data_IF_499565921152
#
_entry.id   IF_499565921152
#
_cell.length_a   1.000
_cell.length_b   1.000
_cell.length_c   1.000
_cell.angle_alpha   90.00
_cell.angle_beta   90.00
_cell.angle_gamma   90.00
#
_symmetry.space_group_name_H-M   'P 1'
#
loop_
_entity.id
_entity.type
_entity.pdbx_description
1 polymer ?
#
# COMPACT_ATOMS: atom_id res chain seq x y z
N UNK A 1 -30.56 -4.25 21.62
CA UNK A 1 -31.07 -2.76 21.23
C UNK A 1 -30.73 -1.45 22.53
N UNK A 2 -31.05 -1.72 23.45
CA UNK A 2 -31.31 -1.18 24.27
C UNK A 2 -29.76 -0.95 25.00
N UNK A 3 -29.00 -2.09 24.83
CA UNK A 3 -27.69 -1.73 25.19
C UNK A 3 -26.75 -1.31 24.05
N UNK A 4 -27.55 -0.87 22.53
CA UNK A 4 -26.74 -0.66 21.97
C UNK A 4 -26.84 1.00 21.65
N UNK A 5 -28.13 1.06 22.55
CA UNK A 5 -28.03 3.20 22.45
C UNK A 5 -27.46 3.18 23.83
N UNK A 6 -26.61 2.68 24.17
CA UNK A 6 -26.03 3.34 25.35
C UNK A 6 -24.49 2.85 25.38
N UNK A 7 -24.23 2.70 23.96
CA UNK A 7 -22.92 2.49 23.56
C UNK A 7 -22.37 3.59 22.37
N UNK A 8 -23.02 4.37 21.98
CA UNK A 8 -22.54 5.20 20.59
C UNK A 8 -23.65 4.88 19.69
N UNK A 9 -23.05 5.64 18.60
CA UNK A 9 -23.85 5.25 17.19
C UNK A 9 -23.88 4.27 16.73
N UNK A 10 -24.93 3.55 16.59
CA UNK A 10 -25.37 2.07 15.45
C UNK A 10 -25.73 2.51 14.34
N UNK A 11 -24.65 1.52 13.29
CA UNK A 11 -25.09 1.91 11.83
C UNK A 11 -26.06 0.57 11.54
N UNK A 12 -26.70 0.90 10.29
CA UNK A 12 -27.39 -0.47 9.74
C UNK A 12 -27.00 0.12 8.21
N UNK A 13 -26.66 -1.10 8.09
CA UNK A 13 -26.15 -1.39 6.44
C UNK A 13 -27.65 -2.17 5.59
N UNK A 14 -28.19 -2.03 4.75
CA UNK A 14 -29.61 -2.76 4.37
C UNK A 14 -29.64 -2.05 3.04
N UNK A 15 -29.36 -3.42 1.65
CA UNK A 15 -29.11 -4.48 2.30
C UNK A 15 -27.62 -5.35 2.35
N UNK A 16 -27.27 -5.84 2.87
CA UNK A 16 -25.67 -6.21 3.22
C UNK A 16 -25.49 -6.34 1.45
N UNK A 17 -24.18 -5.74 1.25
CA UNK A 17 -23.83 -6.33 -0.10
C UNK A 17 -23.56 -7.69 -0.69
N UNK A 18 -24.15 -8.06 -1.52
CA UNK A 18 -24.36 -9.69 -2.47
C UNK A 18 -24.90 -10.30 -0.76
N UNK A 19 -25.63 -10.13 0.16
CA UNK A 19 -26.49 -10.89 1.01
C UNK A 19 -27.95 -10.07 0.86
N UNK A 20 -29.21 -10.93 1.16
CA UNK A 20 -30.66 -10.79 1.57
C UNK A 20 -30.53 -10.25 3.02
N UNK A 21 -29.44 -9.53 3.51
CA UNK A 21 -29.61 -9.63 4.90
C UNK A 21 -29.83 -7.89 5.59
N UNK A 22 -29.84 -7.39 7.02
CA UNK A 22 -29.38 -6.37 6.97
C UNK A 22 -28.97 -6.63 8.12
N UNK A 23 -27.37 -5.42 7.65
CA UNK A 23 -26.43 -5.64 9.05
C UNK A 23 -26.32 -4.48 10.57
N UNK A 24 -26.66 -4.54 11.48
CA UNK A 24 -26.78 -4.12 12.59
C UNK A 24 -25.27 -3.74 13.24
N UNK A 25 -24.01 -2.94 13.19
CA UNK A 25 -23.03 -2.69 13.52
C UNK A 25 -22.94 -1.91 14.97
N UNK A 26 -22.36 -2.60 15.80
CA UNK A 26 -22.83 -1.78 16.92
C UNK A 26 -21.41 -1.95 17.62
N UNK A 27 -20.84 -0.03 18.02
CA UNK A 27 -19.90 -0.45 18.92
C UNK A 27 -19.22 -1.13 19.67
N UNK A 28 -17.96 -2.18 20.12
CA UNK A 28 -17.69 -2.67 20.67
C UNK A 28 -16.85 -1.34 21.99
N UNK A 29 -17.36 -1.94 23.26
CA UNK A 29 -16.48 -1.08 24.59
C UNK A 29 -15.73 -1.35 24.60
N UNK A 30 -14.84 -2.08 24.48
CA UNK A 30 -13.38 -2.27 24.31
C UNK A 30 -12.80 -2.68 23.31
N UNK A 31 -11.91 -1.74 22.66
CA UNK A 31 -11.13 -2.00 21.12
C UNK A 31 -10.17 -2.76 20.98
N UNK A 32 -10.24 -3.65 20.03
CA UNK A 32 -9.41 -4.44 20.10
C UNK A 32 -8.05 -3.73 18.91
N UNK A 33 -6.96 -3.65 19.47
CA UNK A 33 -5.65 -3.39 18.32
C UNK A 33 -5.52 -4.52 17.35
N UNK A 34 -5.50 -3.87 15.94
CA UNK A 34 -5.19 -4.54 14.77
C UNK A 34 -3.94 -4.55 14.76
N UNK A 35 -3.03 -5.47 14.92
CA UNK A 35 -1.17 -5.23 14.49
C UNK A 35 -0.97 -5.32 13.34
N UNK A 36 0.45 -4.95 12.98
CA UNK A 36 0.56 -5.47 11.56
C UNK A 36 1.05 -6.82 11.68
N UNK A 37 1.55 -7.02 12.43
CA UNK A 37 2.12 -8.50 12.75
C UNK A 37 0.90 -9.45 12.46
N UNK A 38 0.07 -9.40 13.34
CA UNK A 38 -1.18 -10.16 12.90
C UNK A 38 -1.73 -10.27 11.16
N UNK A 39 -1.73 -9.06 10.45
CA UNK A 39 -2.23 -9.45 9.51
C UNK A 39 -1.19 -10.04 8.34
N UNK A 40 0.13 -9.81 8.81
CA UNK A 40 1.54 -10.80 7.81
C UNK A 40 1.34 -11.99 8.03
N UNK A 41 0.80 -12.30 9.28
CA UNK A 41 0.62 -14.13 9.60
C UNK A 41 -0.22 -14.48 9.24
N UNK A 42 -1.66 -13.85 9.08
CA UNK A 42 -2.47 -14.51 8.45
C UNK A 42 -2.11 -15.52 7.22
N UNK A 43 -3.28 -16.18 7.08
CA UNK A 43 -3.50 -17.31 5.81
C UNK A 43 -3.44 -16.40 4.44
N UNK A 44 -4.32 -15.55 4.65
CA UNK A 44 -4.41 -14.57 3.61
C UNK A 44 -3.36 -14.02 2.84
N UNK A 45 -2.43 -13.31 3.53
CA UNK A 45 -1.27 -12.69 3.34
C UNK A 45 -0.60 -13.61 2.87
N UNK A 46 -0.29 -15.33 3.18
CA UNK A 46 0.64 -16.20 2.78
C UNK A 46 0.12 -16.41 1.03
N UNK A 47 -1.06 -16.30 1.13
CA UNK A 47 -1.88 -16.90 -0.17
C UNK A 47 -1.93 -16.00 -1.19
N UNK A 48 -1.37 -14.63 -0.61
CA UNK A 48 -1.51 -13.44 -1.56
C UNK A 48 -0.49 -13.60 -3.15
N UNK A 49 -1.46 -13.02 -4.39
CA UNK A 49 -0.95 -13.00 -5.43
C UNK A 49 0.35 -12.73 -5.43
N UNK A 50 1.10 -11.65 -5.39
CA UNK A 50 2.40 -11.22 -5.61
C UNK A 50 3.01 -10.36 -4.17
N UNK A 51 4.04 -9.98 -4.32
CA UNK A 51 5.06 -9.22 -3.31
C UNK A 51 4.64 -7.64 -3.44
N UNK A 52 3.59 -6.92 -4.18
CA UNK A 52 3.32 -6.05 -3.75
C UNK A 52 2.09 -6.15 -3.24
N UNK A 53 1.64 -6.99 -2.70
CA UNK A 53 0.51 -6.45 -2.02
C UNK A 53 0.16 -5.63 -0.78
N UNK A 54 -0.42 -4.91 -0.07
CA UNK A 54 -0.41 -4.12 0.82
C UNK A 54 -1.45 -4.64 1.80
N UNK A 55 -1.47 -4.59 3.16
CA UNK A 55 -2.34 -5.02 4.20
C UNK A 55 -2.93 -3.71 4.34
N UNK A 56 -4.50 -3.84 4.49
CA UNK A 56 -5.42 -2.56 4.58
C UNK A 56 -5.93 -2.83 5.90
N UNK A 57 -6.11 -4.20 6.62
CA UNK A 57 -6.51 -4.69 8.04
C UNK A 57 -7.83 -5.62 8.13
N UNK A 58 -8.57 -5.60 9.11
CA UNK A 58 -9.50 -5.98 9.15
C UNK A 58 -10.93 -5.74 9.08
N UNK A 59 -12.03 -6.21 8.31
CA UNK A 59 -13.44 -5.86 8.45
C UNK A 59 -14.12 -6.23 9.54
N UNK A 60 -15.41 -5.76 10.08
CA UNK A 60 -16.23 -5.96 11.42
C UNK A 60 -16.81 -7.31 11.35
N UNK A 61 -16.02 -8.64 10.21
CA UNK A 61 -16.36 -9.76 10.65
C UNK A 61 -15.01 -10.79 11.25
N UNK A 62 -13.52 -9.80 11.53
CA UNK A 62 -12.96 -10.35 11.96
C UNK A 62 -11.55 -10.41 10.63
N UNK A 63 -12.40 -11.01 9.44
CA UNK A 63 -11.31 -11.11 8.45
C UNK A 63 -10.59 -10.14 7.59
N UNK A 64 -9.26 -10.33 7.44
CA UNK A 64 -8.32 -10.07 7.00
C UNK A 64 -8.68 -9.33 5.40
N UNK A 65 -8.17 -7.97 5.01
CA UNK A 65 -8.15 -7.84 3.49
C UNK A 65 -6.43 -6.93 3.34
N UNK A 66 -6.08 -7.15 2.20
CA UNK A 66 -5.07 -6.68 1.59
C UNK A 66 -5.49 -6.05 0.13
N UNK A 67 -5.31 -5.18 -0.48
CA UNK A 67 -5.26 -4.29 -1.51
C UNK A 67 -3.89 -4.99 -3.08
N UNK A 68 -3.89 -5.34 -3.94
CA UNK A 68 -3.17 -5.59 -4.91
C UNK A 68 -2.45 -4.39 -5.61
N UNK A 69 -1.57 -3.80 -5.44
CA UNK A 69 -0.98 -2.41 -5.61
C UNK A 69 -0.99 -2.13 -7.08
N UNK A 70 -0.49 -3.21 -8.60
CA UNK A 70 -0.18 -3.21 -9.46
C UNK A 70 -1.81 -3.49 -10.09
N UNK A 71 -2.62 -3.57 -9.76
CA UNK A 71 -4.12 -3.72 -10.29
C UNK A 71 -4.77 -2.90 -10.06
N UNK A 72 -4.33 -1.92 -8.67
CA UNK A 72 -4.95 -0.46 -8.71
C UNK A 72 -4.69 0.87 -9.44
N UNK A 73 -3.43 0.98 -10.60
CA UNK A 73 -2.05 0.64 -10.26
C UNK A 73 -1.76 2.09 -9.27
N UNK A 74 -2.60 3.23 -8.75
CA UNK A 74 -2.31 3.91 -8.52
C UNK A 74 -3.66 4.04 -7.11
N UNK A 75 -3.11 4.55 -6.02
CA UNK A 75 -3.48 4.19 -4.68
C UNK A 75 -4.05 5.91 -4.12
N UNK A 76 -4.46 6.34 -3.65
CA UNK A 76 -5.18 7.55 -3.24
C UNK A 76 -5.32 7.07 -1.31
N UNK A 77 -4.73 7.88 -0.55
CA UNK A 77 -4.85 7.92 0.59
C UNK A 77 -5.42 9.19 0.90
N UNK A 78 -6.74 9.28 1.95
CA UNK A 78 -7.29 10.29 2.15
C UNK A 78 -8.34 9.91 3.61
N UNK A 79 -7.80 11.53 4.81
CA UNK A 79 -8.51 11.43 5.73
C UNK A 79 -8.58 12.78 6.75
N UNK A 80 -9.05 12.99 7.80
CA UNK A 80 -8.97 14.25 8.60
C UNK A 80 -8.06 13.64 9.29
N UNK A 81 -7.46 14.84 10.12
CA UNK A 81 -6.44 14.33 11.60
C UNK A 81 -6.78 13.31 11.99
N UNK A 82 -5.83 12.49 13.01
CA UNK A 82 -6.56 10.97 13.59
C UNK A 82 -6.99 10.41 12.96
N UNK A 83 -7.50 10.35 12.16
CA UNK A 83 -8.21 9.04 10.94
C UNK A 83 -7.24 7.70 11.06
N UNK A 84 -6.14 8.02 11.00
CA UNK A 84 -5.09 7.16 11.04
C UNK A 84 -4.70 6.62 9.28
N UNK A 85 -4.47 8.10 8.91
CA UNK A 85 -3.85 8.04 7.48
C UNK A 85 -2.25 8.23 7.62
N UNK A 86 -1.74 8.14 8.46
CA UNK A 86 -0.47 8.14 8.63
C UNK A 86 -0.07 6.26 9.06
N UNK A 87 -1.22 5.52 9.96
CA UNK A 87 -0.71 4.67 9.40
C UNK A 87 -0.96 3.68 8.89
N UNK A 88 -1.84 4.08 7.81
CA UNK A 88 -2.30 3.33 6.89
C UNK A 88 -1.20 3.18 5.49
N UNK A 89 -0.41 4.56 6.13
CA UNK A 89 1.18 5.19 4.96
C UNK A 89 1.84 4.29 5.36
N UNK A 90 2.20 4.11 6.55
CA UNK A 90 3.26 2.90 7.17
C UNK A 90 3.30 2.42 6.65
N UNK A 91 2.15 1.48 7.09
CA UNK A 91 1.27 -0.05 6.91
C UNK A 91 1.41 -0.48 5.44
N UNK A 92 1.54 0.15 4.59
CA UNK A 92 1.19 0.24 3.36
C UNK A 92 3.18 -0.05 2.59
N UNK A 93 3.89 1.19 3.47
CA UNK A 93 5.34 1.20 2.89
C UNK A 93 5.77 -0.23 3.95
N UNK A 94 5.48 -0.50 5.45
CA UNK A 94 6.07 -1.96 5.26
C UNK A 94 5.70 -3.01 5.17
N UNK A 95 4.36 -2.67 4.12
CA UNK A 95 3.95 -4.16 3.65
C UNK A 95 4.68 -4.35 2.49
N UNK A 96 5.13 -3.73 1.63
CA UNK A 96 6.16 -3.56 0.67
C UNK A 96 7.53 -3.83 1.37
N UNK A 97 8.27 -3.62 1.66
CA UNK A 97 9.18 -3.37 2.54
C UNK A 97 9.55 -5.12 3.09
N UNK A 98 8.41 -5.44 3.78
CA UNK A 98 8.77 -6.91 4.04
C UNK A 98 8.79 -7.74 3.11
N UNK A 99 8.22 -8.02 1.72
CA UNK A 99 8.36 -8.64 0.96
C UNK A 99 9.21 -8.51 -0.19
N UNK A 100 9.88 -7.49 0.16
CA UNK A 100 11.02 -6.76 -1.36
C UNK A 100 12.17 -6.45 -0.91
N UNK A 101 13.11 -6.72 -1.96
CA UNK A 101 14.85 -6.46 -1.38
C UNK A 101 14.34 -5.20 -2.38
N UNK A 102 16.05 -4.64 -2.18
CA UNK A 102 16.10 -3.12 -3.03
C UNK A 102 16.38 -3.94 -4.59
N UNK A 103 16.50 -5.04 -4.79
CA UNK A 103 16.77 -5.26 -5.98
C UNK A 103 15.06 -5.80 -7.17
N UNK A 104 14.25 -5.82 -6.04
CA UNK A 104 13.26 -6.41 -6.31
C UNK A 104 11.65 -5.14 -6.50
N UNK A 105 12.17 -4.30 -5.40
CA UNK A 105 11.57 -2.62 -5.12
C UNK A 105 12.61 -1.73 -4.88
N UNK A 106 12.13 -0.36 -5.72
CA UNK A 106 12.67 0.78 -5.34
C UNK A 106 11.29 1.83 -5.06
N UNK A 107 11.86 2.72 -4.19
CA UNK A 107 11.07 4.02 -3.75
C UNK A 107 11.21 4.94 -3.84
N UNK A 108 10.35 6.12 -4.28
CA UNK A 108 10.71 7.65 -4.14
C UNK A 108 9.93 8.08 -2.92
N UNK A 109 10.48 8.81 -2.16
CA UNK A 109 9.46 9.59 -1.03
C UNK A 109 9.22 11.03 -0.66
N UNK A 110 8.32 11.49 -0.97
CA UNK A 110 7.96 12.79 -1.05
C UNK A 110 7.78 13.34 0.46
N UNK A 111 8.24 14.21 1.14
CA UNK A 111 7.71 14.21 2.34
C UNK A 111 8.08 16.11 2.89
N UNK A 112 6.74 16.89 2.04
CA UNK A 112 7.38 18.43 2.18
C UNK A 112 7.09 18.65 3.63
N UNK A 113 6.37 18.16 5.22
CA UNK A 113 6.24 18.51 6.46
C UNK A 113 7.44 17.83 6.74
N UNK A 114 8.24 16.81 6.63
CA UNK A 114 9.06 16.66 7.12
C UNK A 114 9.31 15.66 8.58
N UNK A 115 7.68 15.46 8.63
CA UNK A 115 7.56 14.59 9.82
C UNK A 115 7.25 13.12 9.71
N UNK A 116 6.55 12.52 8.59
CA UNK A 116 5.86 11.31 8.30
C UNK A 116 7.25 10.23 7.70
N UNK A 117 7.76 10.69 6.86
CA UNK A 117 8.66 9.40 5.60
C UNK A 117 10.63 9.74 6.32
N UNK A 118 11.07 10.84 6.62
CA UNK A 118 12.02 11.07 7.10
C UNK A 118 12.87 10.07 7.55
N UNK A 119 12.25 9.04 8.40
CA UNK A 119 12.47 7.77 9.38
C UNK A 119 12.93 6.66 8.04
N UNK A 120 12.40 6.69 7.28
CA UNK A 120 12.93 5.94 5.97
C UNK A 120 14.49 6.14 5.58
N UNK A 121 15.26 7.75 5.83
CA UNK A 121 16.59 7.62 5.19
C UNK A 121 17.43 6.58 5.32
N UNK A 122 18.09 6.14 4.15
CA UNK A 122 19.03 5.23 4.91
C UNK A 122 18.67 3.71 4.33
N UNK A 123 17.31 3.69 3.83
CA UNK A 123 16.97 2.07 3.93
C UNK A 123 16.97 1.85 2.08
N UNK A 124 17.84 1.01 1.81
CA UNK A 124 18.56 0.70 0.81
C UNK A 124 17.16 0.57 -0.88
N UNK A 125 16.24 0.49 -0.19
CA UNK A 125 15.05 0.65 -1.59
C UNK A 125 15.10 1.98 -1.90
N UNK A 126 15.23 2.90 -1.36
CA UNK A 126 15.74 4.42 -1.50
C UNK A 126 16.20 4.71 -2.94
N UNK A 127 15.60 5.79 -4.18
CA UNK A 127 16.62 5.56 -4.69
C UNK A 127 17.49 7.34 -4.90
N UNK A 128 16.68 7.94 -3.76
CA UNK A 128 17.02 9.05 -3.51
C UNK A 128 16.80 9.12 -2.19
N UNK A 129 17.53 10.46 -1.24
CA UNK A 129 16.67 10.66 0.51
C UNK A 129 15.25 11.28 -0.15
N UNK A 130 14.99 11.62 1.36
CA UNK A 130 13.53 11.64 1.24
C UNK A 130 12.81 12.64 0.82
N UNK A 131 12.41 13.13 -0.19
CA UNK A 131 12.72 14.61 -0.78
C UNK A 131 11.61 15.44 0.10
N UNK A 132 12.22 16.51 0.33
CA UNK A 132 11.50 17.76 1.23
C UNK A 132 11.04 18.80 0.63
N UNK A 133 11.27 19.16 -0.24
CA UNK A 133 11.44 20.52 -1.31
C UNK A 133 10.70 20.21 -2.44
N UNK A 134 9.68 21.01 -2.91
CA UNK A 134 9.16 21.09 -3.96
C UNK A 134 10.20 20.84 -5.70
N UNK A 135 11.06 21.81 -5.39
CA UNK A 135 11.80 21.61 -6.93
C UNK A 135 12.52 20.21 -7.07
N UNK A 136 12.71 19.72 -5.88
CA UNK A 136 13.40 18.43 -6.10
C UNK A 136 12.16 16.96 -6.34
N UNK A 137 11.03 17.54 -6.16
CA UNK A 137 9.48 16.74 -6.10
C UNK A 137 9.32 16.69 -7.58
N UNK A 138 9.57 18.26 -8.20
CA UNK A 138 9.13 18.27 -9.44
C UNK A 138 9.99 17.31 -10.66
N UNK A 139 11.73 17.50 -10.00
CA UNK A 139 12.46 16.76 -10.86
C UNK A 139 12.52 15.44 -10.67
N UNK A 140 11.63 14.65 -9.60
CA UNK A 140 12.03 13.41 -9.60
C UNK A 140 10.67 13.13 -10.58
N UNK A 141 9.31 13.84 -10.54
CA UNK A 141 7.98 13.39 -11.16
C UNK A 141 8.70 13.61 -12.76
N UNK A 142 9.36 14.46 -13.34
CA UNK A 142 10.01 14.38 -14.63
C UNK A 142 10.92 13.26 -14.66
N UNK A 143 11.91 12.83 -13.63
CA UNK A 143 12.53 11.36 -14.08
C UNK A 143 11.92 10.13 -14.05
N UNK A 144 10.99 10.25 -13.30
CA UNK A 144 9.81 9.33 -13.24
C UNK A 144 9.18 9.26 -14.48
N UNK A 145 8.96 10.23 -15.13
CA UNK A 145 8.33 9.61 -16.80
C UNK A 145 9.23 9.45 -17.59
N UNK A 146 10.78 10.21 -17.84
CA UNK A 146 12.05 9.18 -18.69
C UNK A 146 12.37 8.23 -18.31
N UNK A 147 11.84 7.49 -16.98
CA UNK A 147 11.97 6.37 -17.02
C UNK A 147 11.59 5.54 -17.02
N UNK A 148 9.94 5.71 -17.31
CA UNK A 148 8.37 5.19 -17.58
C UNK A 148 9.11 4.94 -19.34
N UNK A 149 9.44 5.99 -19.72
CA UNK A 149 9.54 5.79 -21.48
C UNK A 149 10.36 4.99 -21.70
N UNK A 150 12.04 5.01 -20.86
CA UNK A 150 13.02 4.08 -21.29
C UNK A 150 12.78 2.75 -20.99
N UNK A 151 11.68 2.44 -20.11
CA UNK A 151 11.49 0.86 -19.76
C UNK A 151 10.68 0.68 -20.83
N UNK A 152 9.38 1.33 -21.13
CA UNK A 152 8.89 0.95 -22.38
C UNK A 152 9.50 0.60 -23.74
N UNK A 153 10.53 1.16 -23.99
CA UNK A 153 11.42 1.19 -24.89
C UNK A 153 12.16 -0.55 -24.94
N UNK A 154 12.70 -0.27 -23.19
CA UNK A 154 13.55 -1.65 -22.87
C UNK A 154 12.50 -3.30 -23.20
N UNK A 155 11.22 -2.99 -22.76
CA UNK A 155 10.43 -4.17 -22.93
C UNK A 155 9.65 -4.40 -24.20
N UNK A 156 9.82 -3.34 -25.09
CA UNK A 156 9.55 -3.38 -26.79
C UNK A 156 10.44 -3.99 -26.96
N UNK A 157 11.59 -3.52 -27.18
CA UNK A 157 13.09 -4.22 -27.57
C UNK A 157 12.64 -6.12 -27.15
N UNK A 158 12.75 -6.38 -25.74
CA UNK A 158 12.82 -7.60 -25.59
C UNK A 158 11.79 -8.81 -25.86
N UNK A 159 10.43 -7.65 -26.65
CA UNK A 159 9.26 -8.40 -26.76
C UNK A 159 8.47 -8.97 -25.83
N UNK A 160 8.79 -8.14 -24.89
CA UNK A 160 8.20 -8.47 -23.72
C UNK A 160 6.75 -7.56 -23.09
N UNK A 161 5.73 -8.18 -22.67
CA UNK A 161 4.79 -6.51 -22.14
C UNK A 161 4.67 -6.21 -21.29
N UNK A 162 5.23 -6.39 -20.02
CA UNK A 162 5.08 -6.53 -18.65
C UNK A 162 6.61 -6.29 -17.65
N UNK A 163 6.86 -5.89 -16.95
CA UNK A 163 8.26 -6.00 -15.93
C UNK A 163 7.77 -7.76 -15.74
N UNK A 164 7.26 -8.22 -15.20
CA UNK A 164 6.84 -9.66 -15.09
C UNK A 164 7.98 -10.79 -15.87
N UNK A 165 6.91 -10.51 -17.27
CA UNK A 165 7.81 -10.98 -18.43
C UNK A 165 8.49 -10.78 -18.51
N UNK A 166 9.63 -9.86 -18.48
CA UNK A 166 10.75 -9.69 -19.08
C UNK A 166 11.52 -10.04 -17.63
N UNK A 167 11.87 -10.09 -16.55
CA UNK A 167 12.11 -10.31 -15.51
C UNK A 167 12.12 -11.63 -15.28
N UNK A 168 11.33 -12.98 -15.78
CA UNK A 168 11.20 -13.86 -16.17
C UNK A 168 12.35 -14.53 -17.36
N UNK A 169 12.52 -13.61 -18.31
CA UNK A 169 13.09 -13.76 -19.76
C UNK A 169 14.40 -13.41 -19.24
N UNK A 170 14.67 -12.65 -18.48
CA UNK A 170 16.42 -11.94 -17.94
C UNK A 170 16.21 -12.11 -16.28
N UNK A 171 17.03 -13.46 -15.92
CA UNK A 171 16.36 -13.69 -14.65
C UNK A 171 17.89 -13.27 -14.11
N UNK A 172 19.48 -12.70 -14.52
CA UNK A 172 20.76 -12.04 -14.60
C UNK A 172 20.38 -10.59 -14.77
N UNK A 173 19.42 -10.06 -14.97
CA UNK A 173 19.39 -8.58 -15.63
C UNK A 173 18.02 -8.29 -15.22
N UNK A 174 17.21 -8.25 -14.23
CA UNK A 174 16.11 -7.90 -13.21
C UNK A 174 15.54 -6.23 -12.96
N UNK A 175 14.90 -5.86 -13.71
CA UNK A 175 14.19 -4.27 -13.64
C UNK A 175 13.42 -4.65 -12.03
N UNK A 176 13.53 -3.33 -11.26
CA UNK A 176 12.87 -3.69 -10.58
C UNK A 176 11.38 -2.64 -10.56
N UNK A 177 10.21 -3.19 -9.73
CA UNK A 177 9.13 -1.93 -9.27
C UNK A 177 9.77 -1.01 -8.85
N UNK A 178 9.00 -0.01 -9.12
CA UNK A 178 9.36 1.66 -8.37
C UNK A 178 8.07 1.75 -8.30
N UNK A 179 8.05 2.60 -6.67
CA UNK A 179 6.70 2.64 -5.77
C UNK A 179 7.46 4.50 -5.81
N UNK A 180 6.27 5.34 -5.99
CA UNK A 180 6.10 6.71 -5.65
C UNK A 180 5.52 7.13 -4.65
N UNK A 181 5.87 7.67 -3.66
CA UNK A 181 4.79 8.07 -2.36
C UNK A 181 5.14 9.75 -2.35
N UNK A 182 4.22 10.30 -2.47
CA UNK A 182 3.97 11.78 -2.01
C UNK A 182 3.25 11.80 -1.19
#
# INVERSE_FOLDING_TARGET
LALAASTGMVRIEAPIPGQALVGIEVPNQKTAMVSFRELLESKEFKHRPHNLSIALGKDVAGKVWFADLPRMPHLLIAGATGSGKTVCVNTTIMSLLFENTAETLRMIMVDPKRVELTLYNGIPHLLTPVITNTQQTINALKWSIGEMERRFELLASAGSRDITSYNAKHPDNKIPHIVFII
#
